data_IF_057289710633
#
_entry.id   IF_057289710633
#
_cell.length_a   1.000
_cell.length_b   1.000
_cell.length_c   1.000
_cell.angle_alpha   90.00
_cell.angle_beta   90.00
_cell.angle_gamma   90.00
#
_symmetry.space_group_name_H-M   'P 1'
#
loop_
_entity.id
_entity.type
_entity.pdbx_description
1 polymer ?
#
# COMPACT_ATOMS: atom_id res chain seq x y z
N UNK A 1 6.79 8.39 19.68
CA UNK A 1 7.51 7.85 18.45
C UNK A 1 7.45 8.44 17.30
N UNK A 2 8.11 8.95 16.62
CA UNK A 2 7.62 9.58 15.35
C UNK A 2 7.15 8.09 14.40
N UNK A 3 6.27 8.30 13.18
CA UNK A 3 6.36 7.28 12.42
C UNK A 3 7.09 6.68 11.85
N UNK A 4 8.40 7.39 11.37
CA UNK A 4 9.60 6.90 11.32
C UNK A 4 9.96 5.83 12.48
N UNK A 5 9.81 6.22 13.50
CA UNK A 5 10.57 5.23 14.80
C UNK A 5 9.82 3.85 15.23
N UNK A 6 8.41 3.76 14.31
CA UNK A 6 6.93 2.80 14.19
C UNK A 6 8.05 1.69 12.68
N UNK A 7 7.93 2.06 12.01
CA UNK A 7 8.61 1.72 10.82
C UNK A 7 9.69 0.91 11.41
N UNK A 8 10.70 1.51 11.94
CA UNK A 8 12.32 0.72 12.26
C UNK A 8 11.67 -0.29 13.24
N UNK A 9 11.11 0.42 14.02
CA UNK A 9 10.90 -1.01 15.33
C UNK A 9 10.25 -2.17 14.83
N UNK A 10 9.62 -1.84 13.99
CA UNK A 10 8.87 -2.86 13.22
C UNK A 10 9.69 -3.45 12.16
N UNK A 11 10.53 -3.03 11.50
CA UNK A 11 11.60 -3.85 10.74
C UNK A 11 12.65 -4.59 11.48
N UNK A 12 12.42 -3.83 12.93
CA UNK A 12 13.88 -5.03 13.44
C UNK A 12 13.27 -5.71 13.62
N UNK A 13 11.86 -6.01 14.58
CA UNK A 13 11.06 -7.27 14.96
C UNK A 13 10.77 -8.09 14.23
N UNK A 14 10.74 -7.57 12.68
CA UNK A 14 10.16 -8.80 11.87
C UNK A 14 11.54 -9.00 10.76
N UNK A 15 12.63 -8.56 11.34
CA UNK A 15 13.67 -8.50 9.95
C UNK A 15 13.46 -7.75 8.58
N UNK A 16 12.80 -6.90 8.54
CA UNK A 16 12.26 -6.34 7.60
C UNK A 16 13.86 -5.84 6.77
N UNK A 17 14.00 -5.52 5.40
CA UNK A 17 16.28 -5.05 5.38
C UNK A 17 15.89 -3.84 5.09
N UNK A 18 14.52 -3.22 4.77
CA UNK A 18 14.13 -1.60 4.13
C UNK A 18 13.09 -1.07 5.15
N UNK A 19 13.49 0.33 5.91
CA UNK A 19 12.51 0.95 5.77
C UNK A 19 12.67 2.08 5.10
N UNK A 20 11.36 3.26 4.53
CA UNK A 20 11.42 4.37 3.73
C UNK A 20 10.28 5.23 3.95
N UNK A 21 10.69 6.76 3.70
CA UNK A 21 9.84 7.62 4.12
C UNK A 21 8.28 7.61 3.55
N UNK A 22 8.61 7.53 2.42
CA UNK A 22 7.34 7.58 1.70
C UNK A 22 6.67 6.29 0.72
N UNK A 23 5.47 6.12 0.66
CA UNK A 23 5.16 4.67 0.01
C UNK A 23 5.35 5.28 -1.62
N UNK A 24 5.37 5.88 -2.35
CA UNK A 24 6.00 6.12 -3.69
C UNK A 24 7.76 5.53 -3.76
N UNK A 25 8.48 5.46 -2.44
CA UNK A 25 9.91 5.15 -2.21
C UNK A 25 9.94 3.68 -2.25
N UNK A 26 9.06 3.08 -1.65
CA UNK A 26 8.88 1.63 -1.77
C UNK A 26 8.69 1.05 -2.91
N UNK A 27 7.16 1.66 -3.65
CA UNK A 27 7.32 1.19 -5.04
C UNK A 27 8.26 0.99 -6.33
N UNK A 28 8.89 2.23 -6.06
CA UNK A 28 10.46 2.45 -7.46
C UNK A 28 11.48 1.60 -6.64
N UNK A 29 11.80 1.37 -4.87
CA UNK A 29 13.15 0.65 -4.66
C UNK A 29 13.12 -0.25 -4.59
N UNK A 30 11.75 -1.02 -3.89
CA UNK A 30 11.67 -2.69 -2.74
C UNK A 30 11.44 -3.39 -4.07
N UNK A 31 11.82 -4.28 -4.03
CA UNK A 31 11.75 -5.35 -4.85
C UNK A 31 10.52 -6.77 -4.22
N UNK A 32 9.54 -6.47 -4.75
CA UNK A 32 8.54 -7.65 -4.31
C UNK A 32 6.72 -7.33 -5.16
N UNK A 33 6.09 -8.29 -4.89
CA UNK A 33 5.15 -9.29 -5.75
C UNK A 33 3.97 -8.03 -5.53
N UNK A 34 3.47 -8.41 -3.78
CA UNK A 34 2.15 -7.82 -3.56
C UNK A 34 2.35 -6.82 -2.50
N UNK A 35 1.10 -5.60 -2.15
CA UNK A 35 1.52 -4.50 -1.52
C UNK A 35 0.41 -4.93 -0.51
N UNK A 36 0.44 -5.36 0.47
CA UNK A 36 -0.37 -4.77 1.82
C UNK A 36 -0.55 -3.90 2.59
N UNK A 37 -1.76 -3.01 1.77
CA UNK A 37 -2.10 -1.83 2.71
C UNK A 37 -2.83 -2.19 3.69
N UNK A 38 -2.14 -1.81 4.82
CA UNK A 38 -3.05 -1.70 6.27
C UNK A 38 -2.64 -0.78 7.41
N UNK A 39 -3.29 0.43 6.38
CA UNK A 39 -3.36 2.04 7.08
C UNK A 39 -4.77 2.52 7.10
N UNK A 40 -5.00 3.65 7.19
CA UNK A 40 -6.17 3.75 7.60
C UNK A 40 -7.44 4.06 6.37
N UNK A 41 -8.68 3.77 6.43
CA UNK A 41 -9.49 3.53 5.19
C UNK A 41 -9.69 4.49 4.21
N UNK A 42 -9.27 6.20 4.84
CA UNK A 42 -9.18 7.31 3.91
C UNK A 42 -7.95 7.32 3.10
N UNK A 43 -6.77 6.32 3.26
CA UNK A 43 -5.72 6.82 2.41
C UNK A 43 -5.45 5.57 1.11
N UNK A 44 -6.64 3.95 1.56
CA UNK A 44 -6.46 3.29 0.68
C UNK A 44 -6.75 3.36 -1.13
N UNK A 45 -7.51 3.90 -1.16
CA UNK A 45 -7.93 4.50 -3.06
C UNK A 45 -6.29 4.87 -3.55
N UNK A 46 -5.63 5.37 -2.53
CA UNK A 46 -4.58 6.19 -3.25
C UNK A 46 -3.60 5.33 -3.76
N UNK A 47 -3.63 4.55 -2.28
CA UNK A 47 -2.47 3.65 -2.42
C UNK A 47 -2.73 2.41 -3.33
N UNK A 48 -4.05 1.91 -3.38
CA UNK A 48 -4.23 1.27 -4.45
C UNK A 48 -3.93 1.36 -6.04
N UNK A 49 -4.26 2.86 -5.97
CA UNK A 49 -3.98 3.59 -7.40
C UNK A 49 -2.49 3.05 -7.45
N UNK A 50 -1.55 3.66 -6.55
CA UNK A 50 -0.11 3.97 -6.72
C UNK A 50 0.36 2.49 -6.74
N UNK A 51 0.13 1.38 -6.30
CA UNK A 51 0.12 -0.02 -6.39
C UNK A 51 -0.18 -0.67 -7.48
N UNK A 52 -1.56 0.18 -7.90
CA UNK A 52 -1.75 -0.75 -9.48
C UNK A 52 -0.87 0.11 -10.68
N UNK A 53 -0.65 0.97 -10.53
CA UNK A 53 0.50 2.28 -11.77
C UNK A 53 1.72 1.39 -11.64
N UNK A 54 2.62 0.81 -10.82
CA UNK A 54 3.48 0.16 -10.80
C UNK A 54 3.33 -1.49 -10.68
N UNK A 55 2.08 -2.06 -11.25
CA UNK A 55 1.87 -3.59 -11.45
C UNK A 55 1.93 -4.38 -10.51
N UNK A 56 1.63 -4.08 -9.30
CA UNK A 56 1.69 -4.90 -8.30
C UNK A 56 0.28 -4.89 -7.57
N UNK A 57 0.38 -6.38 -7.30
CA UNK A 57 -1.11 -6.91 -6.80
C UNK A 57 -1.68 -6.44 -5.57
N UNK A 58 -2.16 -6.45 -4.84
CA UNK A 58 -2.86 -5.84 -3.83
C UNK A 58 -3.91 -6.13 -2.61
N UNK A 59 -3.49 -6.10 -1.48
CA UNK A 59 -4.76 -6.71 -0.52
C UNK A 59 -4.81 -5.23 0.36
N UNK A 60 -6.18 -4.60 -0.26
CA UNK A 60 -6.71 -3.99 1.19
C UNK A 60 -7.21 -4.22 1.94
N UNK A 61 -6.72 -3.86 3.44
CA UNK A 61 -7.32 -4.34 4.13
C UNK A 61 -8.76 -3.66 4.88
N UNK A 62 -9.77 -4.12 5.41
CA UNK A 62 -11.14 -3.75 5.85
C UNK A 62 -10.99 -2.21 7.05
N UNK A 63 -11.82 -1.58 6.79
CA UNK A 63 -13.08 -1.23 5.43
C UNK A 63 -11.80 -1.12 4.43
N UNK A 64 -12.30 -1.36 3.24
CA UNK A 64 -11.87 -1.55 2.39
C UNK A 64 -11.55 0.09 1.68
N UNK A 65 -12.51 1.12 1.87
CA UNK A 65 -12.61 2.33 1.46
C UNK A 65 -13.66 3.31 2.39
N UNK A 66 -14.08 4.81 2.39
CA UNK A 66 -14.73 5.31 3.21
C UNK A 66 -15.93 5.52 2.42
N UNK A 67 -15.88 5.05 1.34
CA UNK A 67 -17.07 4.93 0.15
C UNK A 67 -17.52 4.03 -0.91
N UNK A 68 -18.55 3.26 -1.01
CA UNK A 68 -19.09 2.73 -2.18
C UNK A 68 -18.08 2.87 -3.55
N UNK A 69 -18.14 4.18 -3.72
CA UNK A 69 -17.78 4.92 -4.78
C UNK A 69 -16.04 4.53 -5.00
N UNK A 70 -15.37 4.68 -3.91
CA UNK A 70 -13.86 4.73 -3.66
C UNK A 70 -13.67 3.05 -3.96
N UNK A 71 -14.52 2.11 -3.15
CA UNK A 71 -14.15 1.06 -3.39
C UNK A 71 -14.21 0.39 -4.90
N UNK A 72 -15.54 0.72 -5.60
CA UNK A 72 -15.74 0.80 -7.14
C UNK A 72 -14.47 1.26 -8.16
N UNK A 73 -14.12 2.43 -7.36
CA UNK A 73 -13.11 3.12 -8.27
C UNK A 73 -11.46 1.85 -7.93
N UNK A 74 -11.45 1.86 -6.86
CA UNK A 74 -10.07 0.62 -6.27
C UNK A 74 -10.26 -0.81 -7.21
N UNK A 75 -11.75 -0.93 -7.40
CA UNK A 75 -11.46 -2.44 -8.25
C UNK A 75 -11.32 -1.95 -9.80
N UNK A 76 -11.81 -1.09 -10.32
CA UNK A 76 -11.72 -0.65 -11.65
C UNK A 76 -10.48 -0.70 -12.21
N UNK A 77 -9.79 0.01 -11.06
CA UNK A 77 -8.00 0.55 -11.10
C UNK A 77 -7.51 -0.84 -11.46
N UNK A 78 -7.28 -1.27 -10.28
CA UNK A 78 -6.62 -3.34 -10.51
C UNK A 78 -7.12 -3.72 -11.74
N UNK A 79 -8.41 -3.61 -11.93
CA UNK A 79 -8.61 -4.43 -13.33
C UNK A 79 -8.48 -3.77 -14.79
N UNK A 80 -7.69 -2.28 -14.57
CA UNK A 80 -7.49 -1.57 -15.87
C UNK A 80 -5.79 -1.72 -15.73
N UNK A 81 -5.36 -2.17 -14.67
CA UNK A 81 -3.81 -2.38 -14.45
C UNK A 81 -3.85 -3.83 -14.80
N UNK A 82 -4.58 -4.71 -14.91
CA UNK A 82 -4.67 -6.12 -14.80
C UNK A 82 -3.48 -6.82 -13.27
N UNK A 83 -3.80 -6.12 -12.64
CA UNK A 83 -3.38 -6.70 -11.42
C UNK A 83 -4.94 -6.81 -10.72
#
# INVERSE_FOLDING_TARGET
>A
MSGRGKAEAAARKFGIPAVYDSPEDVFKAADFDIADIITDASSHEALVELAAGYGKDVISQKPMAESLSACRNMVRTCGSAGV
#
